data_IF_165236324354
#
_entry.id   IF_165236324354
#
_cell.length_a   1.000
_cell.length_b   1.000
_cell.length_c   1.000
_cell.angle_alpha   90.00
_cell.angle_beta   90.00
_cell.angle_gamma   90.00
#
_symmetry.space_group_name_H-M   'P 1'
#
loop_
_entity.id
_entity.type
_entity.pdbx_description
1 polymer ?
#
# COMPACT_ATOMS: atom_id res chain seq x y z
N UNK A 1 -6.28 -11.40 0.13
CA UNK A 1 -6.21 -11.14 -0.93
C UNK A 1 -5.16 -9.88 -1.94
N UNK A 2 -5.22 -9.85 -2.47
CA UNK A 2 -4.52 -8.60 -2.97
C UNK A 2 -5.44 -8.09 -4.82
N UNK A 3 -6.06 -6.65 -4.84
CA UNK A 3 -6.55 -6.45 -5.60
C UNK A 3 -6.22 -4.73 -6.15
N UNK A 4 -6.44 -3.76 -6.99
CA UNK A 4 -6.29 -2.59 -7.13
C UNK A 4 -7.67 -1.73 -6.54
N UNK A 5 -7.82 -0.82 -6.26
CA UNK A 5 -8.43 -0.22 -5.81
C UNK A 5 -9.93 0.04 -6.34
N UNK A 6 -9.88 0.23 -7.86
CA UNK A 6 -10.82 0.14 -8.96
C UNK A 6 -11.39 -1.26 -9.62
N UNK A 7 -10.94 -2.12 -8.79
CA UNK A 7 -10.95 -3.89 -9.25
C UNK A 7 -9.48 -4.38 -9.75
N UNK A 8 -9.02 -4.18 -10.87
CA UNK A 8 -7.61 -4.41 -11.73
C UNK A 8 -7.15 -2.59 -11.93
N UNK A 9 -5.86 -2.76 -12.27
CA UNK A 9 -5.09 -2.09 -13.09
C UNK A 9 -6.07 -0.94 -13.97
N UNK A 10 -6.35 -1.92 -14.63
CA UNK A 10 -7.33 -0.35 -15.88
C UNK A 10 -8.60 -0.43 -15.51
N UNK A 11 -8.95 -0.68 -14.14
CA UNK A 11 -10.51 -0.48 -13.22
C UNK A 11 -11.23 -1.70 -13.85
N UNK A 12 -12.45 -1.89 -13.89
CA UNK A 12 -13.61 -3.06 -13.99
C UNK A 12 -14.72 -2.80 -15.62
N UNK A 13 -14.53 -3.62 -16.32
CA UNK A 13 -14.73 -3.94 -17.44
C UNK A 13 -16.36 -2.68 -17.68
N UNK A 14 -16.09 -1.91 -18.77
CA UNK A 14 -17.72 -1.00 -18.33
C UNK A 14 -18.55 -1.72 -19.34
N UNK A 15 -18.28 -2.12 -20.07
CA UNK A 15 -19.39 -2.92 -21.27
C UNK A 15 -19.41 -4.80 -20.56
N UNK A 16 -19.29 -5.17 -19.56
CA UNK A 16 -19.64 -5.94 -19.10
C UNK A 16 -20.76 -6.19 -18.24
N UNK A 17 -21.80 -7.31 -18.71
CA UNK A 17 -23.10 -7.50 -18.51
C UNK A 17 -23.31 -7.81 -16.91
N UNK A 18 -22.31 -8.75 -16.32
CA UNK A 18 -22.17 -8.61 -14.72
C UNK A 18 -21.87 -7.60 -14.09
N UNK A 19 -21.14 -6.37 -14.54
CA UNK A 19 -20.89 -5.44 -14.21
C UNK A 19 -21.81 -4.06 -14.00
N UNK A 20 -22.82 -3.93 -14.65
CA UNK A 20 -23.90 -3.17 -14.55
C UNK A 20 -24.71 -2.41 -13.66
N UNK A 21 -25.00 -3.67 -12.76
CA UNK A 21 -26.01 -3.25 -11.46
C UNK A 21 -24.73 -2.36 -10.67
N UNK A 22 -23.33 -2.31 -10.95
CA UNK A 22 -22.71 -1.16 -10.25
C UNK A 22 -22.53 0.08 -11.35
N UNK A 23 -23.05 0.30 -12.23
CA UNK A 23 -23.16 1.45 -13.29
C UNK A 23 -21.27 1.96 -13.58
N UNK A 24 -20.41 1.04 -13.94
CA UNK A 24 -19.59 1.33 -14.31
C UNK A 24 -19.07 2.25 -15.16
N UNK A 25 -18.32 3.52 -15.61
CA UNK A 25 -18.25 3.87 -17.00
C UNK A 25 -16.23 4.26 -16.90
N UNK A 26 -16.34 4.11 -18.12
CA UNK A 26 -14.83 4.15 -18.74
C UNK A 26 -14.47 5.67 -18.74
N UNK A 27 -13.69 5.95 -18.08
CA UNK A 27 -13.07 7.46 -17.88
C UNK A 27 -11.57 7.38 -18.22
N UNK A 28 -11.14 9.04 -18.11
CA UNK A 28 -9.67 9.03 -18.43
C UNK A 28 -9.28 9.99 -17.82
N UNK A 29 -8.19 9.48 -16.71
CA UNK A 29 -7.28 10.41 -16.22
C UNK A 29 -6.63 11.50 -16.84
N UNK A 30 -6.84 12.78 -15.56
CA UNK A 30 -6.16 13.79 -16.49
C UNK A 30 -5.18 14.36 -15.08
N UNK A 31 -3.76 13.86 -15.35
CA UNK A 31 -2.67 13.86 -14.73
C UNK A 31 -2.68 15.46 -14.30
N UNK A 32 -1.75 16.21 -13.13
CA UNK A 32 -1.94 17.50 -12.89
C UNK A 32 -0.76 18.15 -13.54
N UNK A 33 -0.25 19.19 -13.77
CA UNK A 33 0.99 19.90 -13.93
C UNK A 33 2.27 19.69 -13.03
N UNK A 34 2.01 19.46 -11.90
CA UNK A 34 3.01 19.43 -11.21
C UNK A 34 3.62 17.50 -10.75
N UNK A 35 2.56 16.70 -11.12
CA UNK A 35 2.72 15.80 -11.28
C UNK A 35 3.62 14.96 -12.35
N UNK A 36 3.03 15.47 -13.37
CA UNK A 36 3.87 15.43 -14.72
C UNK A 36 5.47 16.40 -14.95
N UNK A 37 5.38 17.17 -13.96
CA UNK A 37 6.68 17.73 -13.91
C UNK A 37 7.65 16.99 -12.91
N UNK A 38 7.39 15.99 -12.09
CA UNK A 38 8.15 15.26 -11.24
C UNK A 38 8.81 14.00 -11.68
N UNK A 39 7.65 12.92 -12.32
CA UNK A 39 8.43 11.69 -12.64
C UNK A 39 7.21 11.05 -13.17
N UNK A 40 7.39 10.89 -15.01
CA UNK A 40 6.07 10.40 -15.40
C UNK A 40 5.96 9.22 -15.71
N UNK A 41 5.32 8.66 -15.05
CA UNK A 41 4.92 6.74 -14.86
C UNK A 41 4.16 6.02 -16.14
N UNK A 42 4.60 5.41 -16.62
CA UNK A 42 4.36 4.74 -17.52
C UNK A 42 2.73 3.91 -17.53
N UNK A 43 2.82 3.59 -16.53
CA UNK A 43 1.04 2.92 -16.19
C UNK A 43 0.17 4.25 -16.15
N UNK A 44 0.47 5.38 -15.46
CA UNK A 44 -0.84 6.43 -15.64
C UNK A 44 -0.54 6.96 -17.34
N UNK A 45 0.18 7.19 -17.70
CA UNK A 45 0.31 7.41 -19.19
C UNK A 45 -0.58 6.09 -20.18
N UNK A 46 -0.43 5.16 -19.79
CA UNK A 46 -1.38 4.14 -20.39
C UNK A 46 -2.91 4.05 -19.95
N UNK A 47 -3.03 4.58 -18.94
CA UNK A 47 -4.39 5.11 -18.27
C UNK A 47 -5.02 6.18 -18.68
N UNK A 48 -4.21 7.09 -18.80
CA UNK A 48 -4.25 7.90 -19.77
C UNK A 48 -5.15 8.11 -21.51
N UNK A 49 -4.12 7.34 -21.56
CA UNK A 49 -4.69 7.43 -23.64
C UNK A 49 -5.85 5.81 -24.07
N UNK A 50 -5.94 4.77 -22.55
CA UNK A 50 -6.88 3.38 -22.97
C UNK A 50 -7.84 3.92 -21.90
N UNK A 51 -7.88 4.65 -21.07
CA UNK A 51 -9.08 5.02 -20.33
C UNK A 51 -9.08 3.98 -18.54
N UNK A 52 -9.53 4.37 -17.94
CA UNK A 52 -9.94 3.34 -16.79
C UNK A 52 -11.28 3.51 -16.35
N UNK A 53 -11.91 2.24 -16.09
CA UNK A 53 -13.20 1.99 -15.89
C UNK A 53 -13.34 2.14 -13.84
N UNK A 54 -14.00 2.99 -13.26
CA UNK A 54 -14.42 3.50 -12.47
C UNK A 54 -15.79 2.90 -11.95
N UNK A 55 -16.08 2.16 -11.21
CA UNK A 55 -17.41 1.59 -11.04
C UNK A 55 -18.11 3.16 -9.92
N UNK A 56 -19.41 3.26 -10.13
CA UNK A 56 -20.45 4.67 -9.75
C UNK A 56 -19.60 4.73 -8.22
N UNK A 57 -19.40 5.96 -7.85
CA UNK A 57 -18.98 5.94 -6.40
C UNK A 57 -20.37 5.89 -5.40
N UNK A 58 -21.68 6.01 -5.59
CA UNK A 58 -22.65 5.42 -4.83
C UNK A 58 -23.50 3.82 -4.80
N UNK A 59 -22.42 3.23 -6.11
CA UNK A 59 -22.48 1.77 -5.93
C UNK A 59 -21.23 1.00 -5.21
N UNK A 60 -20.18 1.87 -5.16
CA UNK A 60 -19.01 0.71 -4.77
C UNK A 60 -19.10 0.29 -3.26
N UNK A 61 -19.65 0.26 -2.48
CA UNK A 61 -19.60 -0.36 -1.81
C UNK A 61 -20.56 -2.16 -2.16
N UNK A 62 -21.17 -1.98 -2.52
CA UNK A 62 -22.06 -2.69 -2.94
C UNK A 62 -20.77 -4.12 -3.86
N UNK A 63 -20.09 -3.54 -4.83
CA UNK A 63 -19.27 -4.08 -5.35
C UNK A 63 -18.31 -4.38 -4.63
N UNK A 64 -17.69 -3.70 -3.66
CA UNK A 64 -16.94 -4.27 -2.64
C UNK A 64 -16.98 -5.22 -1.45
N UNK A 65 -18.57 -5.51 -1.43
CA UNK A 65 -19.10 -6.23 -0.33
C UNK A 65 -19.37 -8.00 -1.40
N UNK A 66 -19.71 -7.62 -2.51
CA UNK A 66 -19.87 -9.00 -3.59
C UNK A 66 -18.60 -9.57 -4.11
N UNK A 67 -17.60 -8.38 -3.75
CA UNK A 67 -15.89 -9.10 -4.10
C UNK A 67 -15.48 -9.76 -2.91
N UNK A 68 -15.93 -9.51 -1.39
CA UNK A 68 -15.91 -9.88 -0.45
C UNK A 68 -16.04 -11.19 0.36
N UNK A 69 -17.69 -11.30 -0.05
CA UNK A 69 -18.90 -11.80 1.25
C UNK A 69 -18.42 -13.37 0.84
N UNK A 70 -17.52 -13.84 0.19
CA UNK A 70 -16.98 -15.33 -0.32
C UNK A 70 -15.92 -15.52 0.64
N UNK A 71 -14.90 -14.41 0.14
CA UNK A 71 -13.40 -14.56 0.80
C UNK A 71 -13.31 -15.32 2.63
N UNK A 72 -14.08 -14.85 3.28
CA UNK A 72 -13.95 -15.70 4.56
C UNK A 72 -14.18 -17.03 4.42
N UNK A 73 -15.19 -17.65 3.66
CA UNK A 73 -15.84 -18.85 3.42
C UNK A 73 -14.71 -19.64 3.36
N UNK A 74 -13.98 -19.41 2.47
CA UNK A 74 -12.10 -19.83 1.95
C UNK A 74 -11.17 -19.85 2.43
N UNK A 75 -11.26 -19.13 3.84
CA UNK A 75 -10.05 -18.77 4.04
C UNK A 75 -9.32 -17.72 4.65
N UNK A 76 -9.72 -16.77 3.80
CA UNK A 76 -9.39 -15.31 3.05
C UNK A 76 -9.51 -14.42 4.86
N UNK A 77 -8.82 -13.66 5.01
CA UNK A 77 -8.80 -13.41 6.21
C UNK A 77 -8.77 -11.44 6.42
N UNK A 78 -8.31 -11.15 4.92
CA UNK A 78 -7.88 -9.81 4.98
C UNK A 78 -7.80 -9.69 3.45
N UNK A 79 -7.09 -7.94 3.06
CA UNK A 79 -6.82 -8.04 1.63
C UNK A 79 -5.84 -6.84 1.83
N UNK A 80 -4.95 -6.98 0.89
CA UNK A 80 -4.28 -5.53 0.53
C UNK A 80 -4.81 -4.93 -0.73
N UNK A 81 -5.18 -3.50 -1.17
CA UNK A 81 -5.56 -3.05 -1.81
C UNK A 81 -4.66 -1.94 -1.71
N UNK A 82 -4.46 -1.98 -3.59
CA UNK A 82 -3.16 -0.97 -4.70
C UNK A 82 -3.73 -0.04 -5.28
N UNK A 83 -3.10 0.71 -6.09
CA UNK A 83 -3.26 1.83 -6.77
C UNK A 83 -4.57 2.89 -6.39
N UNK A 84 -4.71 3.01 -4.82
CA UNK A 84 -5.29 4.18 -4.30
C UNK A 84 -5.42 5.49 -4.72
N UNK A 85 -4.51 5.95 -5.52
CA UNK A 85 -3.49 7.56 -5.21
C UNK A 85 -4.39 8.36 -7.01
N UNK A 86 -4.92 6.74 -7.82
CA UNK A 86 -5.00 7.02 -8.82
C UNK A 86 -6.94 7.71 -8.96
N UNK A 87 -7.34 7.89 -8.07
CA UNK A 87 -8.19 8.38 -7.44
C UNK A 87 -8.39 10.47 -7.79
N UNK A 88 -6.67 10.50 -7.07
CA UNK A 88 -6.43 11.70 -7.18
C UNK A 88 -6.37 12.72 -9.16
N UNK A 89 -6.53 11.49 -9.82
CA UNK A 89 -7.00 11.62 -11.29
C UNK A 89 -8.41 11.90 -12.13
N UNK A 90 -9.26 11.39 -11.19
CA UNK A 90 -10.31 10.60 -11.53
C UNK A 90 -11.83 11.58 -10.76
N UNK A 91 -11.20 12.44 -10.36
CA UNK A 91 -12.20 13.90 -9.79
C UNK A 91 -13.54 14.14 -10.38
N UNK A 92 -13.60 14.46 -11.52
CA UNK A 92 -14.43 15.10 -13.00
C UNK A 92 -15.65 14.19 -13.34
N UNK A 93 -16.71 15.22 -12.79
CA UNK A 93 -18.44 14.33 -12.66
C UNK A 93 -18.10 13.35 -11.58
N UNK A 94 -17.53 13.53 -10.58
CA UNK A 94 -17.71 12.72 -8.95
C UNK A 94 -17.81 13.58 -8.17
N UNK A 95 -17.97 14.97 -8.32
CA UNK A 95 -17.88 16.09 -7.15
C UNK A 95 -16.73 16.20 -6.52
N UNK A 96 -15.19 16.19 -7.62
CA UNK A 96 -13.90 16.19 -7.04
C UNK A 96 -12.88 15.19 -6.61
N UNK A 97 -11.57 15.63 -6.41
CA UNK A 97 -10.87 14.13 -5.88
C UNK A 97 -11.52 14.16 -4.76
N UNK A 98 -11.33 15.06 -4.11
CA UNK A 98 -11.47 15.10 -2.58
C UNK A 98 -13.00 14.07 -2.21
N UNK A 99 -13.88 14.23 -2.89
CA UNK A 99 -15.22 14.21 -2.63
C UNK A 99 -15.59 12.56 -2.87
N UNK A 100 -15.13 11.68 -4.32
CA UNK A 100 -15.17 10.60 -4.86
C UNK A 100 -13.95 9.63 -4.00
N UNK A 101 -12.48 10.09 -3.26
CA UNK A 101 -11.69 9.49 -2.57
C UNK A 101 -12.16 9.21 -1.54
N UNK A 102 -12.86 10.10 -0.93
CA UNK A 102 -13.90 10.03 0.49
C UNK A 102 -15.36 8.55 0.27
N UNK A 103 -15.55 8.51 -0.56
CA UNK A 103 -16.44 7.62 -0.39
C UNK A 103 -16.18 6.07 -1.74
N UNK A 104 -14.97 5.79 -2.03
CA UNK A 104 -14.28 4.71 -2.15
C UNK A 104 -13.54 4.61 -1.13
N UNK A 105 -12.56 5.21 -0.26
CA UNK A 105 -12.49 5.00 1.21
C UNK A 105 -13.06 3.92 2.07
N UNK A 106 -14.26 5.08 2.37
CA UNK A 106 -15.49 4.78 3.22
C UNK A 106 -15.78 3.42 3.15
N UNK A 107 -16.18 3.22 1.60
CA UNK A 107 -16.83 1.95 1.39
C UNK A 107 -16.12 1.00 1.40
N UNK A 108 -14.36 0.98 0.80
CA UNK A 108 -13.77 -0.17 1.17
C UNK A 108 -13.67 -0.64 2.95
N UNK A 109 -13.73 0.64 3.76
CA UNK A 109 -13.62 0.31 5.09
C UNK A 109 -14.50 -0.38 5.71
N UNK A 110 -15.80 -0.16 5.16
CA UNK A 110 -16.97 -0.88 5.54
C UNK A 110 -17.29 -1.65 4.97
N UNK A 111 -17.05 -2.61 3.92
CA UNK A 111 -17.07 -3.45 3.34
C UNK A 111 -15.94 -4.52 4.18
N UNK A 112 -14.74 -3.90 4.70
CA UNK A 112 -13.93 -4.89 5.69
C UNK A 112 -14.60 -5.03 7.09
N UNK A 113 -14.79 -3.93 7.63
CA UNK A 113 -15.69 -4.60 8.79
C UNK A 113 -16.86 -5.32 8.39
N UNK A 114 -17.44 -5.56 7.61
CA UNK A 114 -19.15 -5.95 6.88
C UNK A 114 -18.33 -7.77 7.13
N UNK A 115 -17.23 -7.90 6.39
CA UNK A 115 -16.93 -9.02 6.08
C UNK A 115 -15.81 -10.26 6.78
N UNK A 116 -15.09 -9.50 7.21
CA UNK A 116 -13.82 -9.79 8.05
C UNK A 116 -14.21 -9.71 9.72
N UNK A 117 -13.71 -10.85 10.33
CA UNK A 117 -13.47 -10.39 12.05
C UNK A 117 -12.70 -9.25 12.76
N UNK A 118 -11.49 -9.04 11.41
CA UNK A 118 -10.27 -8.43 11.99
C UNK A 118 -10.13 -7.04 11.23
N UNK A 119 -9.83 -6.17 11.07
CA UNK A 119 -9.54 -5.28 10.24
C UNK A 119 -8.01 -5.26 9.61
N UNK A 120 -8.14 -6.47 8.75
CA UNK A 120 -7.03 -6.88 7.89
C UNK A 120 -6.69 -6.11 6.23
N UNK A 121 -6.94 -5.13 6.50
CA UNK A 121 -6.79 -3.70 5.10
C UNK A 121 -5.33 -3.00 5.46
N UNK A 122 -4.68 -3.70 4.11
CA UNK A 122 -3.73 -2.98 4.19
C UNK A 122 -3.65 -1.81 2.78
N UNK A 123 -3.64 -0.07 2.86
CA UNK A 123 -3.65 0.15 1.83
C UNK A 123 -2.39 0.60 1.17
N UNK A 124 -2.47 0.73 -0.29
CA UNK A 124 -1.20 1.03 -0.62
C UNK A 124 -1.19 1.87 -2.23
N UNK A 125 -0.11 2.47 -2.25
CA UNK A 125 -0.07 3.99 -3.22
C UNK A 125 -1.11 4.77 -2.54
N UNK A 126 -1.28 5.04 -1.30
CA UNK A 126 -2.41 6.16 -0.49
C UNK A 126 -1.75 6.91 -0.25
N UNK A 127 -0.38 7.72 -0.17
CA UNK A 127 0.23 8.80 0.37
C UNK A 127 -0.71 9.92 -0.14
N UNK A 128 -1.45 10.21 -0.70
CA UNK A 128 -2.07 11.43 -0.98
C UNK A 128 -3.12 12.09 0.19
N UNK A 129 -3.08 13.29 0.37
CA UNK A 129 -3.90 13.81 2.01
C UNK A 129 -5.19 13.48 1.84
N UNK A 130 -5.80 13.33 0.02
CA UNK A 130 -7.27 12.99 0.25
C UNK A 130 -7.13 11.92 1.01
N UNK A 131 -6.91 10.62 0.91
CA UNK A 131 -6.64 9.24 1.17
C UNK A 131 -6.27 9.25 2.09
N UNK A 132 -5.46 10.11 3.39
CA UNK A 132 -4.86 10.39 4.94
C UNK A 132 -6.23 10.49 5.54
N UNK A 133 -6.96 11.71 4.84
CA UNK A 133 -7.64 12.51 5.47
C UNK A 133 -9.29 11.71 5.40
N UNK A 134 -9.17 10.86 4.32
CA UNK A 134 -10.85 10.00 4.06
C UNK A 134 -10.63 8.93 5.31
N UNK A 135 -9.67 8.52 5.40
CA UNK A 135 -9.04 6.89 6.60
C UNK A 135 -9.88 7.45 7.80
N UNK A 136 -11.16 6.45 8.36
CA UNK A 136 -11.51 6.46 9.67
C UNK A 136 -10.91 5.35 10.27
N UNK A 137 -11.01 4.04 9.65
CA UNK A 137 -10.19 2.91 10.10
C UNK A 137 -9.22 1.77 9.79
N UNK A 138 -8.68 2.38 8.15
CA UNK A 138 -7.68 1.78 7.87
C UNK A 138 -6.49 1.58 8.77
N UNK A 139 -6.16 0.74 9.51
CA UNK A 139 -4.80 0.13 10.49
C UNK A 139 -3.37 0.22 9.60
N UNK A 140 -3.40 -0.19 8.12
CA UNK A 140 -2.01 -0.33 7.59
C UNK A 140 -1.72 0.02 6.32
N UNK A 141 -0.80 1.25 6.07
CA UNK A 141 -0.46 1.85 5.00
C UNK A 141 0.67 1.90 4.36
N UNK A 142 0.94 0.97 3.29
CA UNK A 142 2.54 0.66 2.86
C UNK A 142 3.14 1.81 3.25
N UNK A 143 4.17 2.48 3.19
CA UNK A 143 4.80 3.53 3.37
C UNK A 143 6.04 3.57 2.69
N UNK A 144 6.19 3.07 1.68
CA UNK A 144 7.24 2.96 0.81
C UNK A 144 7.07 2.65 -0.77
N UNK A 145 7.33 2.93 -1.53
CA UNK A 145 7.94 2.10 -3.09
C UNK A 145 7.95 0.99 -3.10
N UNK A 146 7.46 0.09 -4.20
CA UNK A 146 8.04 -1.29 -4.26
C UNK A 146 9.27 -1.69 -3.75
N UNK A 147 9.65 -2.65 -3.01
CA UNK A 147 10.76 -3.66 -3.35
C UNK A 147 11.36 -3.80 -4.14
N UNK A 148 12.37 -3.40 -4.90
CA UNK A 148 13.18 -3.57 -6.26
C UNK A 148 13.98 -4.59 -5.84
N UNK A 149 13.93 -6.06 -5.97
CA UNK A 149 15.29 -7.15 -5.67
C UNK A 149 16.08 -7.24 -6.67
N UNK A 150 15.90 -6.67 -8.02
CA UNK A 150 17.16 -6.63 -9.21
C UNK A 150 17.43 -5.33 -9.14
N UNK A 151 17.57 -4.39 -8.12
CA UNK A 151 17.82 -3.14 -8.48
C UNK A 151 18.94 -2.80 -7.39
N UNK A 152 20.35 -3.12 -7.10
CA UNK A 152 21.00 -2.90 -6.12
C UNK A 152 20.88 -1.27 -5.20
N UNK A 153 21.16 -0.52 -6.09
CA UNK A 153 21.28 0.95 -5.64
C UNK A 153 19.58 1.51 -4.98
N UNK A 154 18.55 0.61 -5.25
CA UNK A 154 17.44 0.86 -4.36
C UNK A 154 17.37 0.07 -3.05
N UNK A 155 18.35 -0.54 -2.79
CA UNK A 155 17.98 -1.71 -1.13
C UNK A 155 17.95 -0.53 0.18
N UNK A 156 18.95 0.46 -0.40
CA UNK A 156 19.52 1.08 1.03
C UNK A 156 18.28 2.22 0.79
N UNK A 157 17.99 3.23 -0.78
CA UNK A 157 17.02 3.79 -0.37
C UNK A 157 15.48 3.62 -0.63
N UNK A 158 15.28 2.10 -0.46
CA UNK A 158 14.06 1.98 -0.15
C UNK A 158 13.90 1.71 1.49
N UNK A 159 14.94 1.32 1.80
CA UNK A 159 14.78 1.90 3.73
C UNK A 159 14.69 2.95 4.19
N UNK A 160 15.41 4.16 3.56
CA UNK A 160 16.11 5.46 3.83
C UNK A 160 14.25 6.14 3.58
N UNK A 161 13.93 5.95 2.66
CA UNK A 161 12.70 6.58 2.17
C UNK A 161 11.76 6.17 2.75
N UNK A 162 10.92 4.93 2.97
CA UNK A 162 10.10 3.90 4.24
C UNK A 162 10.03 4.73 5.48
N UNK A 163 10.96 4.57 6.38
CA UNK A 163 11.88 5.15 7.58
C UNK A 163 11.28 6.93 7.63
N UNK A 164 11.72 7.63 6.29
CA UNK A 164 11.32 8.84 6.52
C UNK A 164 10.05 9.16 6.16
N UNK A 165 8.97 8.85 4.92
CA UNK A 165 7.40 8.32 5.44
C UNK A 165 7.15 8.00 6.82
N UNK A 166 7.46 7.12 7.53
CA UNK A 166 7.09 6.77 8.67
C UNK A 166 7.04 7.82 9.81
N UNK A 167 7.93 9.11 9.58
CA UNK A 167 7.57 9.76 10.63
C UNK A 167 6.09 10.54 10.43
N UNK A 168 5.65 10.69 9.25
CA UNK A 168 3.91 11.12 8.86
C UNK A 168 2.94 9.85 9.07
N UNK A 169 3.18 8.78 7.98
CA UNK A 169 2.28 8.02 8.10
C UNK A 169 2.56 6.87 9.62
N UNK A 170 3.37 7.01 10.14
CA UNK A 170 3.49 6.41 11.07
C UNK A 170 2.55 6.49 12.26
N UNK A 171 2.11 7.90 12.45
CA UNK A 171 0.95 8.68 13.42
C UNK A 171 -0.03 8.63 13.05
N UNK A 172 -0.39 8.26 12.21
CA UNK A 172 -1.80 7.78 11.28
C UNK A 172 -2.09 6.39 11.17
N UNK A 173 -1.21 5.56 11.05
CA UNK A 173 -1.05 3.78 10.14
C UNK A 173 0.16 3.20 10.95
N UNK A 174 0.16 2.03 10.74
CA UNK A 174 1.02 1.17 11.15
C UNK A 174 1.36 1.37 9.61
N UNK A 175 2.84 1.69 9.79
CA UNK A 175 3.23 1.56 8.25
C UNK A 175 3.85 0.21 7.67
N UNK A 176 3.13 0.36 6.54
CA UNK A 176 3.81 -1.86 6.21
C UNK A 176 4.83 -1.14 5.15
N UNK A 177 6.18 -1.80 5.20
CA UNK A 177 7.41 -1.41 4.68
C UNK A 177 7.70 -1.91 3.47
N UNK A 178 6.80 -3.17 2.55
CA UNK A 178 7.01 -3.70 2.08
C UNK A 178 7.62 -5.03 2.47
N UNK A 179 7.08 -6.00 1.91
CA UNK A 179 8.02 -7.41 1.19
C UNK A 179 8.92 -7.16 1.28
N UNK A 180 10.39 -8.81 1.38
CA UNK A 180 11.50 -8.44 0.82
C UNK A 180 11.32 -10.13 0.65
N UNK A 181 12.79 -10.63 0.14
CA UNK A 181 13.51 -11.62 -0.31
C UNK A 181 14.33 -12.17 1.10
N UNK A 182 13.86 -13.36 1.24
CA UNK A 182 14.87 -13.82 2.20
C UNK A 182 15.92 -14.49 1.91
N UNK A 183 15.81 -15.05 0.41
CA UNK A 183 17.12 -15.27 -0.48
C UNK A 183 17.73 -14.30 -0.89
N UNK A 184 18.34 -13.28 -0.61
CA UNK A 184 18.59 -12.42 -1.53
C UNK A 184 20.30 -11.50 -0.70
N UNK A 185 20.90 -11.20 -1.51
CA UNK A 185 22.61 -10.46 -1.12
C UNK A 185 22.04 -9.37 0.26
N UNK A 186 21.09 -8.74 0.26
CA UNK A 186 20.43 -8.04 0.62
C UNK A 186 19.47 -8.66 2.16
N UNK A 187 18.94 -9.73 2.06
CA UNK A 187 18.22 -10.58 2.98
C UNK A 187 18.40 -10.14 4.28
N UNK A 188 19.44 -10.23 5.06
CA UNK A 188 19.78 -9.88 6.49
C UNK A 188 19.85 -8.05 6.62
N UNK A 189 20.05 -7.37 6.19
CA UNK A 189 19.14 -6.05 5.82
C UNK A 189 17.84 -5.59 5.92
N UNK A 190 17.43 -6.29 4.71
CA UNK A 190 15.98 -5.97 4.91
C UNK A 190 15.56 -6.63 6.32
N UNK A 191 15.41 -7.88 6.51
CA UNK A 191 14.95 -8.31 7.69
C UNK A 191 15.21 -7.60 9.06
N UNK A 192 16.43 -7.24 8.95
CA UNK A 192 16.61 -6.22 10.57
C UNK A 192 16.05 -4.99 10.19
N UNK A 193 15.39 -4.48 9.14
CA UNK A 193 14.66 -3.17 8.39
C UNK A 193 13.14 -3.48 9.09
N UNK A 194 13.06 -4.64 8.90
CA UNK A 194 11.63 -4.75 9.58
C UNK A 194 11.40 -5.74 10.64
N UNK A 195 11.84 -6.08 11.49
CA UNK A 195 12.29 -6.15 13.14
C UNK A 195 11.76 -5.07 13.36
N UNK A 196 12.49 -3.90 12.83
CA UNK A 196 13.03 -2.83 13.74
C UNK A 196 11.44 -2.07 13.49
N UNK A 197 10.71 -2.19 11.95
CA UNK A 197 9.66 -1.30 11.39
C UNK A 197 8.41 -0.75 12.60
N UNK A 198 8.39 -1.37 13.71
CA UNK A 198 7.19 -1.99 13.72
C UNK A 198 5.97 -2.18 13.08
N UNK A 199 5.87 -2.07 12.07
CA UNK A 199 4.43 -3.00 10.99
C UNK A 199 4.91 -4.38 11.11
N UNK A 200 4.03 -4.37 9.78
CA UNK A 200 3.99 -6.17 9.58
C UNK A 200 5.88 -6.79 8.74
N UNK A 201 6.01 -8.10 8.60
CA UNK A 201 7.01 -8.61 7.93
C UNK A 201 6.28 -9.49 7.11
N UNK A 202 6.40 -9.46 5.63
CA UNK A 202 6.28 -9.94 4.95
C UNK A 202 7.75 -10.15 3.70
N UNK A 203 7.43 -11.49 3.61
CA UNK A 203 8.40 -12.51 2.35
C UNK A 203 7.47 -12.71 1.24
N UNK A 204 8.44 -12.43 -0.06
CA UNK A 204 7.24 -12.70 -1.56
C UNK A 204 8.49 -13.89 -2.26
N UNK A 205 9.44 -14.48 -1.62
CA UNK A 205 10.32 -15.56 -2.36
C UNK A 205 9.62 -16.30 -2.96
N UNK A 206 9.89 -16.87 -3.66
CA UNK A 206 9.21 -17.95 -4.97
C UNK A 206 8.85 -19.04 -3.75
N UNK A 207 8.08 -20.07 -3.60
CA UNK A 207 7.57 -20.76 -2.65
C UNK A 207 8.41 -22.26 -3.00
N UNK A 208 9.16 -22.53 -1.74
CA UNK A 208 9.95 -23.36 -1.50
C UNK A 208 11.23 -22.67 -1.16
N UNK A 209 11.74 -21.67 -2.06
CA UNK A 209 12.91 -21.18 -2.25
C UNK A 209 13.29 -20.13 -1.05
N UNK A 210 12.06 -20.15 0.13
CA UNK A 210 12.56 -19.38 1.03
C UNK A 210 14.12 -19.90 1.86
N UNK A 211 15.09 -18.90 2.33
CA UNK A 211 15.87 -18.99 3.16
C UNK A 211 15.54 -19.09 4.30
N UNK A 212 15.49 -20.21 5.51
CA UNK A 212 14.68 -20.21 6.39
C UNK A 212 16.06 -20.02 7.79
N UNK A 213 17.31 -19.21 7.29
CA UNK A 213 18.52 -19.01 8.65
C UNK A 213 18.33 -17.75 8.22
N UNK A 214 17.34 -17.00 7.73
CA UNK A 214 17.18 -15.17 7.32
C UNK A 214 15.90 -15.01 8.29
N UNK A 215 14.89 -16.26 7.80
CA UNK A 215 13.38 -16.27 8.66
C UNK A 215 13.41 -16.33 10.74
N UNK A 216 14.18 -17.80 10.75
CA UNK A 216 14.12 -17.91 12.05
C UNK A 216 14.77 -17.01 13.31
N UNK A 217 15.85 -15.84 12.16
CA UNK A 217 15.90 -14.97 13.16
C UNK A 217 14.67 -13.93 13.28
N UNK A 218 13.41 -13.74 12.94
CA UNK A 218 12.73 -13.21 12.86
C UNK A 218 11.52 -13.29 13.64
N UNK A 219 11.71 -14.78 13.84
CA UNK A 219 10.17 -15.49 14.72
C UNK A 219 11.22 -15.70 15.70
N UNK A 220 9.90 -16.01 16.65
CA UNK A 220 10.27 -16.58 18.12
C UNK A 220 9.97 -18.04 18.00
N UNK A 221 10.38 -19.07 18.75
CA UNK A 221 10.39 -20.99 18.83
C UNK A 221 8.70 -20.80 18.69
N UNK A 222 7.93 -19.90 18.79
CA UNK A 222 6.39 -20.48 19.03
C UNK A 222 5.62 -20.38 18.01
N UNK A 223 6.45 -19.39 16.89
CA UNK A 223 5.95 -19.10 15.73
C UNK A 223 5.45 -17.46 15.61
N UNK A 224 5.59 -16.86 16.71
CA UNK A 224 5.05 -15.44 17.11
C UNK A 224 6.45 -14.67 16.26
N UNK A 225 6.20 -13.12 16.03
CA UNK A 225 6.96 -11.87 16.17
C UNK A 225 7.17 -10.83 17.07
N UNK A 226 8.26 -10.57 17.55
CA UNK A 226 8.24 -9.33 18.00
C UNK A 226 7.94 -8.11 17.30
N UNK A 227 6.70 -7.37 17.66
CA UNK A 227 6.73 -6.16 17.46
C UNK A 227 7.36 -4.83 18.36
N UNK A 228 8.20 -3.86 17.53
CA UNK A 228 7.90 -2.94 18.27
C UNK A 228 6.34 -2.23 18.38
N UNK A 229 6.84 -1.05 19.62
CA UNK A 229 5.42 -0.56 19.93
C UNK A 229 5.10 1.08 19.07
N UNK A 230 5.58 1.38 18.30
CA UNK A 230 5.77 2.54 17.52
C UNK A 230 6.53 2.30 16.38
N UNK A 231 6.34 3.15 15.33
CA UNK A 231 6.59 2.77 13.89
C UNK A 231 8.37 3.32 14.22
N UNK A 232 8.74 2.45 13.48
CA UNK A 232 10.42 2.82 13.17
C UNK A 232 10.40 4.72 12.07
N UNK A 233 11.63 5.06 12.98
CA UNK A 233 11.80 6.19 12.23
C UNK A 233 13.33 6.96 12.26
N UNK A 234 13.40 7.82 11.27
CA UNK A 234 14.85 8.40 11.76
C UNK A 234 14.80 8.72 13.22
N UNK A 235 16.23 8.83 13.75
CA UNK A 235 16.18 10.17 14.99
C UNK A 235 16.44 11.35 14.86
N UNK A 236 15.85 12.06 15.60
CA UNK A 236 15.64 14.05 15.52
C UNK A 236 17.41 14.30 14.78
N UNK A 237 18.76 14.05 14.96
CA UNK A 237 19.94 13.94 14.62
C UNK A 237 20.12 13.87 13.11
N UNK A 238 19.41 12.72 12.65
CA UNK A 238 19.72 12.43 10.98
C UNK A 238 18.49 12.94 10.05
N UNK A 239 17.57 13.88 10.78
CA UNK A 239 16.13 14.37 10.08
C UNK A 239 16.61 15.32 8.83
N UNK A 240 17.76 15.95 8.93
CA UNK A 240 18.07 16.59 7.92
C UNK A 240 19.19 15.99 6.99
N UNK A 241 19.83 14.67 6.65
CA UNK A 241 21.27 13.96 6.64
C UNK A 241 20.38 13.00 5.30
N UNK A 242 21.00 13.39 4.34
CA UNK A 242 20.76 12.01 3.24
C UNK A 242 21.58 11.23 3.48
N UNK A 243 21.18 9.91 4.11
CA UNK A 243 22.08 8.50 3.96
C UNK A 243 22.23 7.93 3.31
N UNK A 244 21.47 8.18 1.85
CA UNK A 244 21.95 7.29 0.78
C UNK A 244 22.94 8.03 -0.13
N UNK A 245 23.04 9.48 0.15
CA UNK A 245 24.06 10.47 -0.70
C UNK A 245 25.50 11.09 0.00
N UNK A 246 24.94 11.16 1.34
CA UNK A 246 26.17 11.90 2.39
C UNK A 246 27.28 10.78 2.36
N UNK A 247 27.38 9.64 2.27
CA UNK A 247 28.27 8.78 2.85
C UNK A 247 28.02 8.63 4.84
N UNK A 248 26.89 9.31 5.22
CA UNK A 248 26.50 9.23 6.79
C UNK A 248 25.53 7.88 7.18
N UNK A 249 26.04 7.67 8.06
CA UNK A 249 25.00 6.67 8.54
C UNK A 249 23.97 7.45 9.28
N UNK A 250 22.42 7.26 9.16
CA UNK A 250 21.71 7.57 9.76
C UNK A 250 20.90 6.33 11.01
N UNK A 251 20.37 6.72 12.34
CA UNK A 251 20.09 5.69 13.35
C UNK A 251 18.75 5.95 13.35
N UNK A 252 17.76 4.71 13.55
CA UNK A 252 16.66 4.47 13.54
C UNK A 252 16.00 4.77 15.05
N UNK A 253 15.26 5.34 15.56
CA UNK A 253 14.91 4.89 16.98
C UNK A 253 13.29 3.41 17.04
N UNK A 254 13.67 3.15 17.62
CA UNK A 254 12.10 2.15 17.85
C UNK A 254 11.94 2.57 18.84
N UNK A 255 10.71 3.19 19.65
CA UNK A 255 10.91 3.06 21.56
C UNK A 255 9.91 1.87 21.65
N UNK A 256 10.40 1.49 22.72
CA UNK A 256 9.84 0.22 23.19
C UNK A 256 9.01 0.49 24.05
#
# INVERSE_FOLDING_TARGET
MWHALLGYWGGTLATSKVMKKYNPKLVYPVQSRGNVANLRDIAMDSLEKFGVGIVDPDKIYEFYNDQRSYLPSVGVDGVKVDVQNVLETLGRGFGGRVAVTRKYQQALEKSIAQNFKTNNLICCMSHNSDSIFSALKSAVARASEDFMPREPTLQTLHIASVAFNSLLLGEIFIPDWDMFHSKHESAEFHGAARALSGGGVYVSDKPGVHDFSVLKKLVLPDGSILRARYAGRPTRDCLFTDPVMDGKSCRWIVQN
#
